data_IF_379656287384
#
_entry.id   IF_379656287384
#
_cell.length_a   1.000
_cell.length_b   1.000
_cell.length_c   1.000
_cell.angle_alpha   90.00
_cell.angle_beta   90.00
_cell.angle_gamma   90.00
#
_symmetry.space_group_name_H-M   'P 1'
#
loop_
_entity.id
_entity.type
_entity.pdbx_description
1 polymer ?
#
# COMPACT_ATOMS: atom_id res chain seq x y z
N UNK A 1 -5.47 10.65 -9.18
CA UNK A 1 -4.49 10.40 -8.47
C UNK A 1 -4.32 9.11 -8.35
N UNK A 2 -4.71 8.15 -7.42
CA UNK A 2 -4.46 7.14 -7.19
C UNK A 2 -4.64 5.73 -8.17
N UNK A 3 -5.24 5.96 -9.10
CA UNK A 3 -5.38 5.17 -10.15
C UNK A 3 -3.69 5.00 -11.45
N UNK A 4 -3.64 6.90 -11.07
CA UNK A 4 -2.53 6.93 -11.89
C UNK A 4 -1.21 6.77 -11.18
N UNK A 5 -1.49 6.42 -10.06
CA UNK A 5 -0.41 5.93 -8.77
C UNK A 5 -0.05 4.53 -8.65
N UNK A 6 -1.17 4.24 -9.00
CA UNK A 6 -0.66 2.59 -9.40
C UNK A 6 -0.30 2.05 -10.71
N UNK A 7 -0.34 2.59 -12.07
CA UNK A 7 -0.44 2.18 -13.28
C UNK A 7 -1.55 1.28 -13.41
N UNK A 8 -1.97 1.09 -14.81
CA UNK A 8 -3.17 0.43 -14.98
C UNK A 8 -2.76 -1.41 -15.12
N UNK A 9 -1.83 -1.70 -14.98
CA UNK A 9 -1.35 -2.98 -15.01
C UNK A 9 -1.59 -3.67 -13.77
N UNK A 10 -1.93 -3.13 -12.29
CA UNK A 10 -2.82 -3.69 -11.36
C UNK A 10 -4.06 -4.17 -11.54
N UNK A 11 -4.79 -3.79 -12.60
CA UNK A 11 -6.07 -3.51 -12.73
C UNK A 11 -6.61 -4.75 -13.60
N UNK A 12 -5.38 -5.12 -14.88
CA UNK A 12 -5.42 -6.38 -15.65
C UNK A 12 -5.26 -7.68 -14.71
N UNK A 13 -6.82 -8.29 -15.46
CA UNK A 13 -7.07 -9.74 -14.63
C UNK A 13 -6.50 -10.24 -14.07
N UNK A 14 -6.08 -11.03 -13.49
CA UNK A 14 -4.91 -12.35 -12.55
C UNK A 14 -5.76 -13.68 -12.15
N UNK A 15 -4.98 -14.22 -11.55
CA UNK A 15 -5.40 -15.61 -11.15
C UNK A 15 -5.56 -15.32 -9.53
N UNK A 16 -4.89 -14.24 -9.05
CA UNK A 16 -5.15 -13.59 -7.52
C UNK A 16 -6.24 -12.61 -7.47
N UNK A 17 -7.11 -12.64 -6.63
CA UNK A 17 -8.06 -11.40 -6.72
C UNK A 17 -7.95 -9.85 -6.50
N UNK A 18 -8.48 -8.55 -7.64
CA UNK A 18 -7.83 -7.35 -7.48
C UNK A 18 -7.91 -7.02 -5.95
N UNK A 19 -9.10 -7.21 -5.74
CA UNK A 19 -9.22 -6.20 -4.16
C UNK A 19 -9.80 -7.80 -3.26
N UNK A 20 -9.94 -7.87 -1.81
CA UNK A 20 -10.06 -8.70 -0.91
C UNK A 20 -9.91 -7.47 0.33
N UNK A 21 -10.77 -8.06 1.05
CA UNK A 21 -10.76 -7.69 2.94
C UNK A 21 -9.63 -8.51 3.47
N UNK A 22 -8.39 -7.97 3.91
CA UNK A 22 -7.93 -8.99 4.57
C UNK A 22 -7.35 -9.03 5.95
N UNK A 23 -7.77 -9.79 7.10
CA UNK A 23 -7.70 -9.58 8.19
C UNK A 23 -6.33 -9.62 8.95
N UNK A 24 -5.60 -8.22 9.04
CA UNK A 24 -4.64 -8.22 10.10
C UNK A 24 -4.78 -9.18 11.31
N UNK A 25 -3.88 -10.47 11.76
CA UNK A 25 -4.16 -10.95 12.76
C UNK A 25 -3.13 -10.16 14.31
N UNK A 26 -2.21 -9.74 13.98
CA UNK A 26 -1.61 -8.95 14.98
C UNK A 26 -2.25 -7.29 15.30
N UNK A 27 -2.76 -6.46 14.56
CA UNK A 27 -3.54 -5.48 14.48
C UNK A 27 -5.19 -5.17 14.57
N UNK A 28 -5.65 -6.69 14.48
CA UNK A 28 -7.23 -7.06 14.47
C UNK A 28 -8.03 -6.33 13.52
N UNK A 29 -6.87 -5.38 12.49
CA UNK A 29 -8.08 -4.85 11.67
C UNK A 29 -7.82 -5.14 10.34
N UNK A 30 -9.30 -4.88 9.57
CA UNK A 30 -8.87 -5.36 7.69
C UNK A 30 -8.40 -4.05 7.22
N UNK A 31 -7.52 -4.83 6.05
CA UNK A 31 -6.66 -4.18 5.18
C UNK A 31 -6.87 -4.19 3.79
N UNK A 32 -6.46 -3.50 3.77
CA UNK A 32 -6.46 -3.62 1.74
C UNK A 32 -5.55 -5.05 1.70
N UNK A 33 -6.19 -5.73 0.47
CA UNK A 33 -5.60 -7.13 0.25
C UNK A 33 -5.70 -7.27 -1.12
N UNK A 34 -5.38 -8.07 -1.95
CA UNK A 34 -5.22 -8.59 -3.54
C UNK A 34 -4.15 -7.91 -4.01
N UNK A 35 -4.41 -8.06 -5.72
CA UNK A 35 -3.35 -7.81 -6.31
C UNK A 35 -3.04 -6.22 -5.99
N UNK A 36 -4.24 -5.41 -5.43
CA UNK A 36 -4.26 -3.79 -5.98
C UNK A 36 -3.43 -3.31 -4.38
N UNK A 37 -3.80 -4.12 -3.50
CA UNK A 37 -2.87 -3.99 -2.11
C UNK A 37 -1.55 -4.14 -2.16
N UNK A 38 -1.74 -5.15 -2.51
CA UNK A 38 0.13 -5.54 -3.28
C UNK A 38 0.64 -4.35 -4.27
N UNK A 39 0.14 -4.10 -5.39
CA UNK A 39 0.99 -3.14 -6.12
C UNK A 39 0.37 -1.62 -5.58
N UNK A 40 -0.01 -1.40 -4.25
CA UNK A 40 -0.01 -0.07 -3.33
C UNK A 40 1.03 -0.39 -2.84
N UNK A 41 1.58 -1.27 -2.02
CA UNK A 41 2.93 -1.35 -1.48
C UNK A 41 4.13 -1.20 -2.37
N UNK A 42 4.15 -2.39 -3.23
CA UNK A 42 5.24 -1.85 -4.39
C UNK A 42 5.35 -0.65 -4.95
N UNK A 43 4.32 0.13 -5.05
CA UNK A 43 4.32 1.89 -5.66
C UNK A 43 5.07 2.83 -4.43
N UNK A 44 4.75 2.73 -3.69
CA UNK A 44 5.14 3.07 -2.23
C UNK A 44 6.36 2.93 -1.28
N UNK A 45 7.26 1.59 -1.89
CA UNK A 45 8.10 0.79 -1.44
C UNK A 45 9.21 1.69 -3.03
N UNK A 46 8.66 1.37 -4.03
CA UNK A 46 9.76 2.05 -5.24
C UNK A 46 9.68 3.56 -5.02
N UNK A 47 8.78 4.08 -4.27
CA UNK A 47 9.64 6.00 -3.95
C UNK A 47 10.03 6.32 -2.54
N UNK A 48 10.10 5.65 -2.01
CA UNK A 48 10.99 5.45 -0.87
C UNK A 48 9.75 5.83 0.32
N UNK A 49 8.46 6.19 0.33
CA UNK A 49 7.44 6.57 1.24
C UNK A 49 7.65 5.74 1.93
N UNK A 50 7.69 4.26 2.04
CA UNK A 50 7.60 3.17 2.76
C UNK A 50 9.23 2.23 2.99
N UNK A 51 9.61 1.92 3.71
CA UNK A 51 10.79 0.93 4.45
C UNK A 51 10.12 -0.07 5.00
N UNK A 52 10.60 -1.25 4.59
CA UNK A 52 10.04 -2.55 4.88
C UNK A 52 11.29 -3.05 6.34
N UNK A 53 10.99 -3.42 7.32
CA UNK A 53 11.52 -3.91 8.54
C UNK A 53 12.42 -5.41 7.75
N UNK A 54 13.46 -5.79 8.43
CA UNK A 54 13.92 -6.55 8.13
C UNK A 54 13.28 -7.45 8.84
N UNK A 55 12.93 -9.27 8.79
CA UNK A 55 12.21 -10.12 9.60
C UNK A 55 10.86 -10.20 10.05
N UNK A 56 10.32 -9.02 9.59
CA UNK A 56 8.87 -8.84 9.54
C UNK A 56 8.02 -8.47 8.59
N UNK A 57 6.55 -7.95 8.50
CA UNK A 57 5.49 -7.54 7.79
C UNK A 57 5.53 -6.27 8.17
N UNK A 58 6.16 -5.68 9.10
CA UNK A 58 5.91 -3.88 9.41
C UNK A 58 6.94 -3.19 8.67
N UNK A 59 5.94 -1.70 8.64
CA UNK A 59 6.78 -0.85 7.40
C UNK A 59 7.06 0.27 8.20
N UNK A 60 7.88 1.24 8.12
CA UNK A 60 7.96 2.28 8.21
C UNK A 60 7.85 3.32 7.20
N UNK A 61 7.17 4.83 7.88
CA UNK A 61 6.47 5.46 6.66
C UNK A 61 7.87 6.69 6.58
N UNK A 62 8.73 7.08 6.11
CA UNK A 62 9.36 8.23 5.88
C UNK A 62 8.51 9.52 5.65
N UNK A 63 9.78 10.79 6.04
CA UNK A 63 9.71 11.59 6.10
C UNK A 63 8.55 12.03 4.54
N UNK A 64 9.16 12.26 3.49
CA UNK A 64 8.53 11.85 2.60
C UNK A 64 7.11 11.17 1.67
N UNK A 65 6.89 10.16 2.53
CA UNK A 65 5.54 9.34 2.67
C UNK A 65 4.89 9.97 3.42
N UNK A 66 5.09 10.70 4.21
CA UNK A 66 4.39 11.36 4.59
C UNK A 66 3.75 12.29 3.93
N UNK A 67 4.41 13.28 3.41
CA UNK A 67 3.86 14.05 2.51
C UNK A 67 3.14 13.45 1.42
N UNK A 68 3.78 12.89 0.84
CA UNK A 68 3.30 11.76 -0.60
C UNK A 68 1.65 11.33 -0.07
N UNK A 69 1.88 10.91 0.83
CA UNK A 69 0.36 9.84 1.58
C UNK A 69 -0.91 11.07 2.05
N UNK A 70 -0.03 12.42 2.20
CA UNK A 70 -1.26 12.90 2.74
C UNK A 70 -1.75 13.94 1.09
N UNK A 71 -0.59 14.01 -0.22
CA UNK A 71 -1.37 14.60 -0.94
C UNK A 71 -1.83 13.66 -2.01
N UNK A 72 -1.61 12.44 -1.82
CA UNK A 72 -2.33 10.89 -2.59
C UNK A 72 -3.60 10.71 -1.97
N UNK A 73 -3.75 10.75 -1.03
CA UNK A 73 -4.54 9.88 -0.20
C UNK A 73 -5.77 11.13 0.89
N UNK A 74 -5.06 12.01 0.87
CA UNK A 74 -6.09 13.23 2.15
C UNK A 74 -5.70 12.88 3.50
N UNK A 75 -4.35 12.06 3.75
CA UNK A 75 -4.36 11.50 5.05
C UNK A 75 -3.72 11.87 6.01
N UNK A 76 -4.02 12.10 7.35
CA UNK A 76 -3.03 12.62 8.59
C UNK A 76 -2.42 11.36 8.93
N UNK A 77 -0.91 11.45 8.99
CA UNK A 77 -0.86 10.24 10.03
C UNK A 77 0.07 10.63 10.83
N UNK A 78 -0.58 10.38 11.57
CA UNK A 78 -0.45 10.17 13.26
C UNK A 78 0.65 9.27 14.18
#
# INVERSE_FOLDING_TARGET
RVLAFLGSDVLQPRSRPLLRVCLDWTERRSHLGGTLGAGFLTQLVDRGWVLRSPGDRAVAVTATGVDGLRDLLGVELR
#
